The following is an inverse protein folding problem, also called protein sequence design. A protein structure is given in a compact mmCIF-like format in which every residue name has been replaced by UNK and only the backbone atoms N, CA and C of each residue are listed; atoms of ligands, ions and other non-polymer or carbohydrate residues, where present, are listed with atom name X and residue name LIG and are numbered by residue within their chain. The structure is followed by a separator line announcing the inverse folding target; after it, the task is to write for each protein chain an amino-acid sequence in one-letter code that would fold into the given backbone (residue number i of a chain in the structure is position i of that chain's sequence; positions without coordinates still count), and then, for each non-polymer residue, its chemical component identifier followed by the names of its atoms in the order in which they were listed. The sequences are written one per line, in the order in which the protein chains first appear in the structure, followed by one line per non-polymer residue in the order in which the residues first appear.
data_IF_048838256066
#
_entry.id   IF_048838256066
#
_cell.length_a   1.000
_cell.length_b   1.000
_cell.length_c   1.000
_cell.angle_alpha   90.00
_cell.angle_beta   90.00
_cell.angle_gamma   90.00
#
_symmetry.space_group_name_H-M   'P 1'
#
loop_
_entity.id
_entity.type
_entity.pdbx_description
1 polymer ?
#
# COMPACT_ATOMS: atom_id res chain seq x y z
N UNK A 1 15.89 3.62 3.77
CA UNK A 1 16.19 2.47 4.70
C UNK A 1 15.56 1.13 4.04
N UNK A 2 16.24 -0.16 4.16
CA UNK A 2 16.31 -1.13 4.13
C UNK A 2 16.06 -1.80 4.92
N UNK A 3 15.32 -3.18 4.73
CA UNK A 3 15.02 -4.64 5.58
C UNK A 3 14.81 -6.03 4.75
N UNK A 4 15.26 -6.70 5.09
CA UNK A 4 15.40 -8.20 4.57
C UNK A 4 15.60 -9.25 5.40
N UNK A 5 14.43 -10.30 4.85
CA UNK A 5 14.95 -11.33 5.62
C UNK A 5 15.00 -12.43 4.45
N UNK A 6 14.70 -13.88 4.77
CA UNK A 6 14.90 -15.15 3.91
C UNK A 6 13.27 -14.83 3.46
N UNK A 7 11.96 -14.17 3.40
CA UNK A 7 10.87 -14.60 2.61
C UNK A 7 10.45 -13.14 1.38
N UNK A 8 11.17 -11.63 2.36
CA UNK A 8 10.88 -10.70 0.94
C UNK A 8 11.63 -9.61 2.04
N UNK A 9 12.03 -8.86 0.90
CA UNK A 9 12.76 -7.53 1.32
C UNK A 9 11.65 -6.50 1.53
N UNK A 10 11.76 -4.90 2.06
CA UNK A 10 11.00 -3.71 1.93
C UNK A 10 11.85 -2.60 2.20
N UNK A 11 11.55 -2.04 1.21
CA UNK A 11 12.14 -0.33 0.82
C UNK A 11 11.12 0.46 1.62
N UNK A 12 11.83 1.78 1.99
CA UNK A 12 11.33 2.70 3.06
C UNK A 12 12.06 3.87 2.58
N UNK A 13 10.89 4.87 1.86
CA UNK A 13 11.91 6.46 1.99
C UNK A 13 10.93 7.50 2.79
N UNK A 14 11.80 8.23 3.18
CA UNK A 14 11.42 9.37 3.98
C UNK A 14 11.71 10.93 3.25
N UNK A 15 11.13 11.91 4.08
CA UNK A 15 11.05 13.09 4.31
C UNK A 15 12.42 13.44 5.14
N UNK A 16 12.82 14.73 5.02
CA UNK A 16 13.53 15.75 5.74
C UNK A 16 13.08 15.81 7.21
N UNK A 17 12.14 15.45 7.09
CA UNK A 17 11.44 15.76 9.06
C UNK A 17 11.52 14.41 9.15
N UNK A 18 12.20 13.13 8.74
CA UNK A 18 11.77 11.58 9.00
C UNK A 18 10.55 10.70 9.10
N UNK A 19 9.35 11.57 8.21
CA UNK A 19 8.28 11.01 8.14
C UNK A 19 8.38 10.17 6.61
N UNK A 20 7.42 9.09 6.51
CA UNK A 20 7.37 8.12 5.03
C UNK A 20 6.63 9.03 4.77
N UNK A 21 7.42 8.50 2.99
CA UNK A 21 6.80 8.76 1.76
C UNK A 21 6.30 7.47 1.16
N UNK A 22 7.25 6.77 1.49
CA UNK A 22 6.60 5.35 1.03
C UNK A 22 6.94 4.36 1.67
N UNK A 23 6.07 2.89 1.29
CA UNK A 23 7.02 1.52 1.25
C UNK A 23 6.48 0.75 0.46
N UNK A 24 7.57 -0.09 0.27
CA UNK A 24 7.27 -0.97 -0.76
C UNK A 24 7.84 -2.16 -0.63
N UNK A 25 7.15 -3.56 -0.83
CA UNK A 25 7.91 -4.95 -0.13
C UNK A 25 7.52 -5.92 -1.18
N UNK A 26 8.71 -6.52 -1.06
CA UNK A 26 8.73 -7.44 -2.30
C UNK A 26 9.19 -8.91 -2.28
N UNK A 27 8.42 -10.26 -2.24
CA UNK A 27 8.67 -11.23 -2.17
C UNK A 27 9.64 -11.76 -2.86
N UNK A 28 10.54 -12.33 -2.21
CA UNK A 28 12.04 -13.04 -3.01
C UNK A 28 10.97 -14.45 -3.76
N UNK A 29 11.87 -14.17 -4.97
CA UNK A 29 11.09 -15.05 -5.82
C UNK A 29 12.32 -15.61 -6.80
N UNK A 30 12.49 -16.56 -6.87
CA UNK A 30 13.65 -17.39 -8.29
C UNK A 30 12.79 -18.06 -9.38
N UNK A 31 12.75 -17.62 -10.00
CA UNK A 31 12.24 -17.90 -11.41
C UNK A 31 12.63 -19.43 -11.80
N UNK A 32 11.38 -20.41 -11.97
CA UNK A 32 11.90 -22.29 -12.21
C UNK A 32 12.05 -21.55 -13.96
N UNK A 33 13.16 -21.85 -14.19
CA UNK A 33 14.05 -22.07 -15.75
C UNK A 33 12.90 -22.75 -16.86
N UNK A 34 12.75 -24.51 -16.20
CA UNK A 34 11.94 -25.16 -16.90
C UNK A 34 10.47 -24.68 -16.99
N UNK A 35 9.79 -23.67 -16.56
CA UNK A 35 8.62 -23.31 -16.38
C UNK A 35 8.15 -22.05 -17.43
N UNK A 36 7.09 -21.77 -18.44
CA UNK A 36 6.87 -20.54 -19.09
C UNK A 36 6.78 -19.30 -17.88
N UNK A 37 6.91 -18.32 -18.98
CA UNK A 37 6.99 -17.15 -18.31
C UNK A 37 5.69 -16.94 -18.11
N UNK A 38 4.37 -17.39 -18.18
CA UNK A 38 3.59 -16.58 -17.60
C UNK A 38 3.18 -17.54 -16.38
N UNK A 39 3.71 -19.27 -16.01
CA UNK A 39 4.22 -19.55 -14.94
C UNK A 39 4.43 -18.75 -13.81
N UNK A 40 5.83 -18.63 -14.26
CA UNK A 40 6.49 -17.95 -13.14
C UNK A 40 5.92 -16.14 -12.65
N UNK A 41 5.45 -15.88 -13.63
CA UNK A 41 4.74 -14.51 -13.26
C UNK A 41 3.24 -14.69 -12.00
N UNK A 42 2.83 -15.70 -12.23
CA UNK A 42 1.57 -15.88 -11.44
C UNK A 42 2.16 -16.63 -10.47
N UNK A 43 3.16 -17.37 -10.38
CA UNK A 43 3.79 -17.91 -9.22
C UNK A 43 4.01 -16.85 -7.92
N UNK A 44 4.78 -15.53 -8.79
CA UNK A 44 5.45 -15.01 -8.39
C UNK A 44 4.56 -13.61 -7.75
N UNK A 45 3.30 -13.61 -8.55
CA UNK A 45 2.40 -12.86 -7.84
C UNK A 45 1.68 -13.13 -6.79
N UNK A 46 1.42 -15.05 -6.77
CA UNK A 46 0.93 -15.62 -5.88
C UNK A 46 1.78 -15.09 -4.54
N UNK A 47 3.19 -15.60 -4.57
CA UNK A 47 4.31 -15.02 -3.20
C UNK A 47 3.67 -13.61 -2.76
N UNK A 48 3.73 -12.71 -4.05
CA UNK A 48 3.60 -11.24 -3.39
C UNK A 48 2.30 -11.84 -2.41
N UNK A 49 0.95 -11.76 -2.50
CA UNK A 49 -0.04 -11.45 -2.19
C UNK A 49 -0.16 -12.88 -0.79
N UNK A 50 0.73 -14.02 -0.73
CA UNK A 50 0.80 -14.71 0.78
C UNK A 50 1.73 -13.90 1.53
N UNK A 51 2.23 -13.16 0.92
CA UNK A 51 3.55 -12.61 2.32
C UNK A 51 2.68 -10.98 2.79
N UNK A 52 1.51 -10.90 1.76
CA UNK A 52 1.17 -8.90 1.88
C UNK A 52 2.34 -8.49 1.35
N UNK A 53 2.95 -8.46 0.67
CA UNK A 53 3.79 -7.45 -0.40
C UNK A 53 2.81 -6.80 -1.18
N UNK A 54 3.45 -5.10 -1.17
CA UNK A 54 2.94 -4.34 -2.47
C UNK A 54 3.48 -2.92 -1.95
N UNK A 55 2.46 -1.68 -2.28
CA UNK A 55 3.26 -0.50 -2.65
C UNK A 55 2.37 0.86 -1.41
N UNK A 56 2.85 1.28 -0.98
CA UNK A 56 1.92 2.10 0.13
C UNK A 56 2.36 3.54 -0.14
N UNK A 57 1.77 4.67 -0.82
CA UNK A 57 2.61 5.92 -0.67
C UNK A 57 1.52 6.81 0.66
N UNK A 58 2.17 7.27 0.94
CA UNK A 58 2.20 8.37 2.33
C UNK A 58 2.12 9.65 2.03
N UNK A 59 0.98 10.97 2.08
CA UNK A 59 1.06 11.86 2.27
C UNK A 59 0.54 13.02 3.39
N UNK A 60 1.13 13.75 3.66
CA UNK A 60 1.19 14.61 4.79
C UNK A 60 0.71 16.02 4.72
N UNK A 61 -0.04 16.62 5.69
CA UNK A 61 -0.67 18.13 5.41
C UNK A 61 -0.14 18.57 7.17
N UNK A 62 0.87 19.78 6.49
CA UNK A 62 1.50 20.26 7.81
C UNK A 62 2.23 18.69 8.61
N UNK A 63 1.81 18.22 9.34
CA UNK A 63 2.72 17.28 10.87
C UNK A 63 1.97 16.11 10.68
N UNK A 64 0.67 16.38 10.11
CA UNK A 64 -0.80 15.16 10.10
C UNK A 64 -0.70 14.48 8.72
N UNK A 65 -0.79 13.31 9.02
CA UNK A 65 -0.81 12.07 7.94
C UNK A 65 -2.09 12.45 7.23
N UNK A 66 -2.57 12.78 5.74
CA UNK A 66 -3.56 13.43 5.27
C UNK A 66 -4.13 12.29 4.40
N UNK A 67 -2.91 11.48 3.64
CA UNK A 67 -3.62 9.84 2.65
C UNK A 67 -2.55 8.94 3.13
N UNK A 68 -2.89 7.60 2.60
CA UNK A 68 -2.46 6.87 2.41
C UNK A 68 -3.13 5.79 1.27
N UNK A 69 -1.96 5.92 0.04
CA UNK A 69 -2.28 5.12 -1.48
C UNK A 69 -1.90 3.71 -1.42
N UNK A 70 -2.37 2.84 -1.87
CA UNK A 70 -1.76 1.68 -2.28
C UNK A 70 -2.85 1.07 -3.57
N UNK A 71 -1.48 1.34 -4.68
CA UNK A 71 -2.36 0.71 -5.60
C UNK A 71 -3.18 -0.98 -6.17
N UNK A 72 -3.79 -1.13 -6.67
CA UNK A 72 -3.84 -2.46 -7.28
C UNK A 72 -2.85 -3.19 -7.64
N UNK A 73 -2.53 -4.87 -6.77
CA UNK A 73 -1.32 -5.89 -6.59
C UNK A 73 -1.15 -6.10 -7.43
N UNK A 74 -2.57 -7.05 -7.71
CA UNK A 74 -2.54 -7.41 -8.98
C UNK A 74 -3.83 -7.46 -9.99
N UNK A 75 -4.24 -8.48 -11.05
CA UNK A 75 -5.38 -8.35 -11.57
C UNK A 75 -6.41 -8.65 -10.52
N UNK A 76 -7.57 -8.20 -10.93
CA UNK A 76 -8.69 -8.19 -10.13
C UNK A 76 -8.09 -7.18 -8.86
N UNK A 77 -7.30 -7.35 -8.11
CA UNK A 77 -7.44 -6.29 -7.25
C UNK A 77 -7.49 -4.95 -7.08
N UNK A 78 -8.54 -4.31 -6.12
CA UNK A 78 -8.54 -2.97 -6.21
C UNK A 78 -8.31 -2.00 -5.06
N UNK A 79 -7.34 -0.80 -6.07
CA UNK A 79 -6.61 -0.01 -5.16
C UNK A 79 -7.42 0.41 -4.20
N UNK A 80 -6.83 0.94 -2.89
CA UNK A 80 -7.17 1.55 -1.66
C UNK A 80 -6.72 3.00 -1.77
N UNK A 81 -7.12 4.31 -1.31
CA UNK A 81 -7.07 5.36 -0.75
C UNK A 81 -7.76 5.64 0.68
N UNK A 82 -6.29 6.27 1.54
CA UNK A 82 -7.83 6.41 2.86
C UNK A 82 -6.91 7.78 2.63
N UNK A 83 -8.03 8.30 3.15
CA UNK A 83 -8.09 10.06 3.94
C UNK A 83 -7.87 10.28 4.86
N UNK A 84 -7.31 11.19 6.20
CA UNK A 84 -7.66 11.12 7.90
C UNK A 84 -7.88 12.97 7.65
N UNK A 85 -8.73 12.91 8.67
CA UNK A 85 -9.10 14.35 9.04
C UNK A 85 -8.90 13.94 10.67
N UNK A 86 -8.47 15.53 11.26
CA UNK A 86 -8.25 15.71 12.34
C UNK A 86 -8.76 16.86 12.83
N UNK A 87 -9.08 17.07 14.07
CA UNK A 87 -9.23 18.34 14.89
C UNK A 87 -8.09 19.48 14.81
N UNK A 88 -8.67 20.69 14.41
CA UNK A 88 -7.85 21.93 14.39
C UNK A 88 -6.38 21.95 15.12
N UNK A 89 -4.99 21.64 14.69
CA UNK A 89 -4.06 21.83 15.64
C UNK A 89 -4.05 20.62 16.58
N UNK A 90 -4.24 19.79 16.06
CA UNK A 90 -4.45 18.33 17.27
C UNK A 90 -4.05 17.28 15.86
N UNK A 91 -3.50 15.90 16.84
CA UNK A 91 -3.64 14.42 16.37
C UNK A 91 -4.44 13.74 16.44
N UNK A 92 -5.65 14.58 17.43
CA UNK A 92 -7.18 13.74 17.30
C UNK A 92 -7.52 13.28 16.11
N UNK A 93 -7.71 11.93 15.52
CA UNK A 93 -8.35 12.02 14.17
C UNK A 93 -9.88 12.03 14.83
N UNK A 94 -10.99 12.50 13.01
CA UNK A 94 -12.19 12.87 13.77
C UNK A 94 -13.21 11.88 12.81
N UNK A 95 -12.05 11.29 11.61
CA UNK A 95 -13.17 10.56 10.81
C UNK A 95 -11.95 10.19 9.52
N UNK A 96 -12.11 8.98 9.03
CA UNK A 96 -11.58 8.58 7.66
C UNK A 96 -12.56 7.89 6.19
N UNK A 97 -11.95 9.17 5.27
CA UNK A 97 -12.67 8.41 4.21
C UNK A 97 -12.06 7.00 3.48
N UNK A 98 -12.74 6.32 3.12
CA UNK A 98 -12.26 5.10 1.93
C UNK A 98 -12.37 4.92 1.13
N UNK A 99 -11.46 4.87 -0.05
CA UNK A 99 -12.10 4.95 -1.65
C UNK A 99 -11.42 3.86 -1.97
N UNK A 100 -12.06 3.00 -2.70
CA UNK A 100 -11.29 1.67 -3.49
C UNK A 100 -11.53 2.11 -5.22
N UNK A 101 -10.53 2.36 -5.61
CA UNK A 101 -9.80 2.26 -7.04
C UNK A 101 -10.01 0.96 -7.90
N UNK A 102 -11.02 0.54 -8.69
CA UNK A 102 -11.11 -0.86 -9.55
C UNK A 102 -11.72 -0.45 -10.91
N UNK A 103 -10.90 -1.34 -11.66
CA UNK A 103 -11.31 -0.93 -13.07
C UNK A 103 -12.75 -1.00 -13.93
N UNK A 104 -13.77 -0.94 -13.27
CA UNK A 104 -14.78 -1.55 -13.40
C UNK A 104 -15.85 -1.15 -12.48
N UNK A 105 -16.66 -0.12 -12.79
CA UNK A 105 -18.48 0.07 -12.62
C UNK A 105 -18.47 0.65 -10.58
N UNK A 106 -18.72 1.24 -10.12
CA UNK A 106 -18.68 1.42 -8.93
C UNK A 106 -17.88 1.64 -7.54
N UNK A 107 -17.28 2.75 -7.98
CA UNK A 107 -16.74 3.19 -6.96
C UNK A 107 -17.06 3.59 -5.72
N UNK A 108 -16.72 2.76 -4.26
CA UNK A 108 -17.48 2.64 -3.05
C UNK A 108 -16.40 3.81 -1.92
N UNK A 109 -17.15 4.98 -1.72
CA UNK A 109 -16.08 5.98 -1.35
C UNK A 109 -17.83 5.43 0.81
N UNK A 110 -16.60 5.44 1.48
CA UNK A 110 -16.98 5.23 2.78
C UNK A 110 -16.52 6.18 3.63
N UNK A 111 -17.16 6.74 4.51
CA UNK A 111 -16.63 7.20 5.42
C UNK A 111 -16.85 6.64 6.93
N UNK A 112 -16.27 6.76 7.69
CA UNK A 112 -16.23 6.79 8.86
C UNK A 112 -15.25 7.67 10.33
N UNK A 113 -17.26 7.88 10.79
CA UNK A 113 -16.11 8.31 11.83
C UNK A 113 -15.34 7.78 13.23
N UNK A 114 -14.15 8.47 13.27
CA UNK A 114 -12.89 7.93 14.28
C UNK A 114 -13.58 8.15 16.22
N UNK A 115 -14.39 8.20 16.18
CA UNK A 115 -14.96 8.35 17.58
C UNK A 115 -15.99 9.59 17.26
#
# INVERSE_FOLDING_TARGET
MHFENARLAVEFAYDALGRRLFKHSSAHYKPCREAGSQWNRNEHERKQRELGCGFTRYGWDGDQLAWEISPAQYEGATGRTVHYLFEPGSFVPVAQAVRHEGTGRSVRDRLRDVN
#
